data_IF_106478935863
#
_entry.id   IF_106478935863
#
_cell.length_a   1.000
_cell.length_b   1.000
_cell.length_c   1.000
_cell.angle_alpha   90.00
_cell.angle_beta   90.00
_cell.angle_gamma   90.00
#
_symmetry.space_group_name_H-M   'P 1'
#
loop_
_entity.id
_entity.type
_entity.pdbx_description
1 polymer ?
#
# COMPACT_ATOMS: atom_id res chain seq x y z
N UNK A 1 -3.76 -0.52 -16.98
CA UNK A 1 -3.99 -2.00 -17.58
C UNK A 1 -4.16 -3.10 -16.80
N UNK A 2 -5.41 -3.33 -16.16
CA UNK A 2 -5.85 -4.78 -14.94
C UNK A 2 -7.36 -5.20 -15.35
N UNK A 3 -7.79 -5.15 -16.83
CA UNK A 3 -9.16 -5.43 -16.53
C UNK A 3 -9.08 -7.24 -16.67
N UNK A 4 -8.03 -8.35 -16.48
CA UNK A 4 -7.67 -9.58 -16.19
C UNK A 4 -8.08 -9.66 -15.23
N UNK A 5 -7.95 -8.50 -13.91
CA UNK A 5 -7.82 -8.84 -12.30
C UNK A 5 -8.67 -7.82 -11.66
N UNK A 6 -8.98 -6.62 -11.99
CA UNK A 6 -9.69 -5.49 -10.96
C UNK A 6 -11.10 -6.42 -11.44
N UNK A 7 -11.54 -7.34 -11.59
CA UNK A 7 -13.07 -7.87 -11.34
C UNK A 7 -13.00 -8.68 -9.77
N UNK A 8 -11.32 -9.02 -9.72
CA UNK A 8 -11.37 -9.62 -8.31
C UNK A 8 -11.00 -8.81 -7.75
N UNK A 9 -10.41 -7.62 -7.99
CA UNK A 9 -10.02 -6.64 -6.59
C UNK A 9 -11.23 -6.04 -6.31
N UNK A 10 -12.25 -5.48 -6.78
CA UNK A 10 -13.27 -4.96 -6.83
C UNK A 10 -14.13 -5.89 -5.78
N UNK A 11 -14.46 -7.09 -5.84
CA UNK A 11 -15.89 -7.85 -5.85
C UNK A 11 -14.61 -8.01 -4.14
N UNK A 12 -13.60 -8.39 -4.15
CA UNK A 12 -12.77 -8.50 -2.81
C UNK A 12 -13.85 -7.12 -1.25
N UNK A 13 -13.49 -6.37 -2.04
CA UNK A 13 -13.75 -5.44 -1.49
C UNK A 13 -14.98 -5.31 -1.20
N UNK A 14 -15.49 -5.42 -2.37
CA UNK A 14 -17.92 -5.32 -2.21
C UNK A 14 -18.02 -6.62 -1.19
N UNK A 15 -17.59 -7.23 -0.70
CA UNK A 15 -17.51 -8.31 -0.40
C UNK A 15 -17.48 -8.44 1.38
N UNK A 16 -16.77 -7.24 1.87
CA UNK A 16 -16.32 -7.05 3.28
C UNK A 16 -17.45 -6.95 3.91
N UNK A 17 -17.34 -7.37 5.39
CA UNK A 17 -18.14 -8.04 6.26
C UNK A 17 -18.34 -6.25 7.07
N UNK A 18 -17.11 -5.63 6.52
CA UNK A 18 -16.97 -4.01 7.45
C UNK A 18 -17.83 -3.29 6.78
N UNK A 19 -18.73 -2.17 7.34
CA UNK A 19 -19.64 -1.22 6.68
C UNK A 19 -18.57 -0.46 5.96
N UNK A 20 -17.64 -0.14 7.64
CA UNK A 20 -17.27 1.71 8.02
C UNK A 20 -15.98 1.78 6.82
N UNK A 21 -16.05 1.83 5.24
CA UNK A 21 -14.97 2.23 4.82
C UNK A 21 -15.49 2.98 3.49
N UNK A 22 -14.86 3.35 2.95
CA UNK A 22 -14.76 3.84 1.43
C UNK A 22 -13.44 3.51 0.46
N UNK A 23 -13.32 3.07 -0.71
CA UNK A 23 -12.56 2.87 -1.45
C UNK A 23 -12.41 3.86 -2.52
N UNK A 24 -11.31 4.49 -2.70
CA UNK A 24 -11.03 5.36 -3.81
C UNK A 24 -10.08 4.17 -5.06
N UNK A 25 -10.77 3.91 -6.40
CA UNK A 25 -10.05 3.47 -7.31
C UNK A 25 -9.87 4.12 -7.88
N UNK A 26 -8.15 4.42 -8.19
CA UNK A 26 -7.85 5.17 -9.55
C UNK A 26 -7.43 4.70 -11.09
N UNK A 27 -7.77 5.07 -12.01
CA UNK A 27 -7.50 4.55 -13.11
C UNK A 27 -6.66 5.74 -13.45
N UNK A 28 -4.66 5.20 -13.86
CA UNK A 28 -4.05 5.78 -14.59
C UNK A 28 -3.72 5.80 -15.85
N UNK A 29 -4.82 6.04 -16.32
CA UNK A 29 -4.93 5.65 -18.43
C UNK A 29 -4.98 4.20 -18.55
N UNK A 30 -5.74 3.97 -18.25
CA UNK A 30 -5.58 1.90 -18.74
C UNK A 30 -5.93 2.46 -20.66
N UNK A 31 -5.56 1.06 -21.16
CA UNK A 31 -5.79 1.50 -22.55
C UNK A 31 -6.51 0.43 -22.59
N UNK A 32 -7.43 -0.89 -21.38
CA UNK A 32 -7.84 -1.45 -22.24
C UNK A 32 -9.45 -1.20 -21.52
N UNK A 33 -10.32 -2.73 -21.10
CA UNK A 33 -11.28 -2.07 -20.57
C UNK A 33 -11.30 -2.02 -19.04
N UNK A 34 -10.67 -1.68 -18.85
CA UNK A 34 -10.10 -1.43 -17.04
C UNK A 34 -11.34 -1.06 -16.49
N UNK A 35 -11.27 0.36 -17.02
CA UNK A 35 -12.68 1.16 -17.12
C UNK A 35 -13.86 0.75 -16.60
N UNK A 36 -14.40 0.27 -17.63
CA UNK A 36 -15.62 -0.13 -18.28
C UNK A 36 -15.95 -1.13 -16.81
N UNK A 37 -15.10 -1.99 -16.86
CA UNK A 37 -15.09 -3.44 -15.50
C UNK A 37 -15.83 -2.52 -14.44
N UNK A 38 -14.38 -1.06 -13.88
CA UNK A 38 -14.58 -0.68 -12.55
C UNK A 38 -16.12 0.13 -12.18
N UNK A 39 -16.09 0.63 -13.50
CA UNK A 39 -17.78 1.74 -13.83
C UNK A 39 -18.88 0.96 -13.64
N UNK A 40 -19.12 -0.67 -13.88
CA UNK A 40 -20.38 -1.45 -13.47
C UNK A 40 -19.77 -2.02 -12.53
N UNK A 41 -18.89 -1.73 -11.31
CA UNK A 41 -19.43 -2.57 -9.90
C UNK A 41 -19.50 -0.70 -9.06
N UNK A 42 -18.81 0.41 -9.32
CA UNK A 42 -19.16 1.49 -8.89
C UNK A 42 -20.10 2.34 -8.77
N UNK A 43 -21.16 2.68 -9.70
CA UNK A 43 -22.06 2.83 -9.79
C UNK A 43 -23.34 3.27 -8.62
N UNK A 44 -23.18 2.04 -8.31
CA UNK A 44 -24.71 1.52 -7.05
C UNK A 44 -24.15 1.98 -5.48
N UNK A 45 -23.26 1.73 -5.75
CA UNK A 45 -22.63 1.55 -3.94
C UNK A 45 -21.79 3.06 -3.61
N UNK A 46 -22.30 3.73 -2.90
CA UNK A 46 -21.54 5.04 -2.25
C UNK A 46 -20.09 4.87 -1.65
N UNK A 47 -19.85 3.53 -0.66
CA UNK A 47 -18.38 3.30 -0.66
C UNK A 47 -17.49 3.32 -1.48
N UNK A 48 -17.71 3.58 -3.11
CA UNK A 48 -16.53 3.54 -3.81
C UNK A 48 -16.73 4.89 -4.59
N UNK A 49 -15.30 5.62 -4.98
CA UNK A 49 -15.31 6.50 -6.03
C UNK A 49 -14.05 6.09 -6.81
N UNK A 50 -14.39 6.62 -7.60
CA UNK A 50 -13.38 6.14 -9.78
C UNK A 50 -12.74 7.93 -9.66
N UNK A 51 -11.66 7.68 -9.84
CA UNK A 51 -10.73 8.51 -10.54
C UNK A 51 -10.19 7.89 -11.51
N UNK A 52 -10.20 8.58 -13.16
CA UNK A 52 -9.78 8.55 -14.05
C UNK A 52 -8.62 9.44 -14.87
N UNK A 53 -7.73 9.13 -14.14
CA UNK A 53 -6.28 10.56 -14.65
C UNK A 53 -6.78 11.26 -15.97
N UNK A 54 -6.33 11.82 -16.05
CA UNK A 54 -6.16 13.18 -17.80
C UNK A 54 -4.72 12.74 -18.18
N UNK A 55 -3.53 11.97 -17.34
CA UNK A 55 -2.31 12.55 -17.38
C UNK A 55 -2.01 10.79 -16.69
N UNK A 56 -0.29 10.47 -16.38
CA UNK A 56 -0.02 9.07 -16.39
C UNK A 56 0.97 9.83 -14.85
N UNK A 57 0.07 9.31 -13.95
CA UNK A 57 0.80 9.43 -12.58
C UNK A 57 1.86 8.78 -11.49
N UNK A 58 1.57 7.32 -12.26
CA UNK A 58 1.97 6.55 -11.59
C UNK A 58 1.57 5.92 -10.24
N UNK A 59 2.39 5.38 -9.07
CA UNK A 59 1.28 4.68 -8.59
C UNK A 59 1.69 5.71 -6.94
N UNK A 60 2.83 6.43 -6.64
CA UNK A 60 2.85 6.94 -6.13
C UNK A 60 2.49 8.43 -5.97
N UNK A 61 2.28 9.09 -7.01
CA UNK A 61 1.42 10.32 -7.02
C UNK A 61 0.25 9.68 -6.61
N UNK A 62 -0.40 8.63 -7.60
CA UNK A 62 -1.69 8.61 -7.06
C UNK A 62 -2.20 8.31 -5.85
N UNK A 63 -1.24 7.79 -4.82
CA UNK A 63 -1.33 7.55 -3.69
C UNK A 63 -1.51 8.78 -3.02
N UNK A 64 -0.52 9.48 -2.96
CA UNK A 64 -0.45 11.18 -2.67
C UNK A 64 -2.17 11.77 -2.87
N UNK A 65 -2.22 12.31 -3.63
CA UNK A 65 -3.40 12.97 -4.55
C UNK A 65 -4.64 12.34 -3.97
N UNK A 66 -5.06 11.08 -4.07
CA UNK A 66 -6.23 10.28 -3.03
C UNK A 66 -6.03 10.57 -1.72
N UNK A 67 -4.92 10.09 -0.90
CA UNK A 67 -5.16 10.87 0.32
C UNK A 67 -5.53 12.04 0.76
N UNK A 68 -4.88 13.11 -0.39
CA UNK A 68 -5.29 14.34 0.13
C UNK A 68 -6.54 14.87 -0.53
N UNK A 69 -6.72 13.94 -1.61
CA UNK A 69 -8.61 14.13 -2.00
C UNK A 69 -9.40 13.76 -1.03
N UNK A 70 -9.49 12.36 -0.32
CA UNK A 70 -10.60 12.71 0.74
C UNK A 70 -10.53 13.11 1.91
N UNK A 71 -9.68 13.83 2.52
CA UNK A 71 -9.29 14.46 3.85
C UNK A 71 -9.55 13.83 4.64
N UNK A 72 -8.78 12.10 4.95
CA UNK A 72 -9.20 11.67 6.32
C UNK A 72 -8.78 12.36 7.57
N UNK A 73 -9.24 11.65 8.53
CA UNK A 73 -9.14 11.89 9.89
C UNK A 73 -7.95 11.44 10.46
N UNK A 74 -7.04 12.01 11.61
CA UNK A 74 -5.95 11.30 12.33
C UNK A 74 -5.79 9.89 12.51
N UNK A 75 -7.33 9.79 13.25
CA UNK A 75 -6.97 8.08 13.55
C UNK A 75 -7.75 7.34 12.41
N UNK A 76 -8.28 7.60 11.22
CA UNK A 76 -8.64 6.52 9.87
C UNK A 76 -7.32 5.90 9.51
N UNK A 77 -7.70 4.67 9.24
CA UNK A 77 -6.65 3.63 8.82
C UNK A 77 -6.92 3.92 7.53
N UNK A 78 -5.63 4.25 6.87
CA UNK A 78 -4.90 4.11 5.33
C UNK A 78 -4.91 2.32 4.56
N UNK A 79 -5.42 2.01 4.01
CA UNK A 79 -5.08 1.14 3.26
C UNK A 79 -4.61 0.78 1.84
N UNK A 80 -3.49 0.11 1.55
CA UNK A 80 -2.97 0.60 0.22
C UNK A 80 -3.26 -0.75 -0.53
N UNK A 81 -3.79 -1.33 -1.73
CA UNK A 81 -3.88 -2.31 -2.32
C UNK A 81 -3.99 -1.95 -3.44
N UNK A 82 -3.02 -2.29 -4.21
CA UNK A 82 -2.76 -2.60 -5.72
C UNK A 82 -4.21 -3.12 -6.43
N UNK A 83 -4.06 -2.27 -7.69
CA UNK A 83 -5.35 -2.74 -8.83
C UNK A 83 -5.77 -4.08 -9.53
N UNK A 84 -4.37 -4.87 -9.06
CA UNK A 84 -4.53 -6.17 -9.70
C UNK A 84 -3.82 -7.09 -8.35
N UNK A 85 -3.56 -6.85 -7.47
CA UNK A 85 -4.37 -7.61 -5.69
C UNK A 85 -5.63 -7.65 -5.68
N UNK A 86 -5.89 -8.53 -4.50
CA UNK A 86 -7.40 -8.60 -3.91
C UNK A 86 -7.06 -9.07 -2.52
N UNK A 87 -7.94 -9.19 -1.84
CA UNK A 87 -8.35 -9.38 -0.40
C UNK A 87 -8.49 -11.09 -0.22
N UNK A 88 -8.08 -11.82 0.32
CA UNK A 88 -8.27 -13.27 -0.06
C UNK A 88 -9.77 -14.10 0.71
N UNK A 89 -10.44 -12.91 1.66
CA UNK A 89 -11.75 -12.77 2.11
C UNK A 89 -12.63 -12.10 2.82
N UNK A 90 -13.88 -12.15 3.30
CA UNK A 90 -14.72 -11.16 3.62
C UNK A 90 -14.54 -10.56 5.26
N UNK A 91 -13.43 -11.24 5.86
CA UNK A 91 -13.15 -10.39 7.06
C UNK A 91 -11.87 -9.52 7.29
N UNK A 92 -11.24 -9.21 6.44
CA UNK A 92 -10.20 -8.59 6.50
C UNK A 92 -10.41 -7.39 6.85
N UNK A 93 -11.30 -6.41 6.46
CA UNK A 93 -11.20 -4.78 7.26
C UNK A 93 -11.98 -5.26 8.91
N UNK A 94 -12.73 -6.04 8.74
CA UNK A 94 -13.46 -6.56 10.74
C UNK A 94 -11.47 -6.64 11.50
N UNK A 95 -10.85 -7.71 10.87
CA UNK A 95 -9.62 -8.38 11.45
C UNK A 95 -8.59 -7.18 11.78
N UNK A 96 -8.30 -6.14 10.47
CA UNK A 96 -7.70 -4.66 10.93
C UNK A 96 -8.53 -4.17 11.68
N UNK A 97 -9.27 -3.51 11.71
CA UNK A 97 -9.82 -3.04 12.71
C UNK A 97 -9.78 -3.24 13.91
N UNK A 98 -10.18 -4.45 14.16
CA UNK A 98 -10.15 -4.85 15.17
C UNK A 98 -8.59 -5.20 16.04
N UNK A 99 -7.18 -5.16 15.25
CA UNK A 99 -6.14 -4.75 15.70
C UNK A 99 -5.83 -3.69 16.07
N UNK A 100 -6.47 -2.74 15.29
CA UNK A 100 -5.91 -1.49 15.79
C UNK A 100 -6.80 -0.45 16.80
N UNK A 101 -7.66 -1.11 16.95
CA UNK A 101 -8.71 -0.74 18.16
C UNK A 101 -7.95 -1.37 19.51
N UNK A 102 -7.67 -2.68 19.55
CA UNK A 102 -6.83 -3.08 20.84
C UNK A 102 -5.74 -3.16 21.07
N UNK A 103 -4.88 -2.84 20.18
CA UNK A 103 -3.27 -2.51 20.31
C UNK A 103 -3.20 -0.83 19.78
N UNK A 104 -2.31 -0.74 20.42
CA UNK A 104 -1.51 0.68 20.54
C UNK A 104 -0.42 0.85 19.27
N UNK A 105 -1.45 0.22 18.25
CA UNK A 105 -0.61 0.56 16.55
C UNK A 105 -1.09 1.61 15.91
N UNK A 106 0.38 1.73 14.83
CA UNK A 106 -0.14 3.12 14.02
C UNK A 106 0.21 2.81 12.56
N UNK A 107 0.94 1.60 12.52
CA UNK A 107 1.21 1.17 11.00
C UNK A 107 1.09 -0.54 11.08
N UNK A 108 0.82 -1.36 9.94
CA UNK A 108 0.41 -2.92 10.20
C UNK A 108 1.62 -3.36 9.04
N UNK A 109 1.70 -4.15 8.61
CA UNK A 109 2.20 -4.40 6.91
C UNK A 109 2.25 -6.19 7.06
N UNK A 110 2.27 -7.17 6.04
CA UNK A 110 1.79 -8.56 6.81
C UNK A 110 2.39 -9.51 5.58
N UNK A 111 1.86 -10.55 5.55
CA UNK A 111 2.02 -11.44 4.39
C UNK A 111 0.74 -11.53 3.53
N UNK A 112 1.10 -11.85 2.53
CA UNK A 112 0.29 -12.30 1.34
C UNK A 112 0.64 -13.94 0.70
N UNK A 113 -0.78 -13.96 0.26
CA UNK A 113 -0.77 -15.23 -0.49
C UNK A 113 -0.11 -15.02 -2.25
N UNK A 114 0.43 -15.78 -3.17
CA UNK A 114 0.87 -15.43 -4.20
C UNK A 114 -0.37 -16.06 -5.22
N UNK A 115 -0.53 -15.34 -6.19
CA UNK A 115 -1.43 -15.71 -7.18
C UNK A 115 -0.60 -16.35 -8.21
N UNK A 116 -0.50 -17.19 -9.18
CA UNK A 116 -1.59 -18.37 -9.20
C UNK A 116 -1.46 -19.75 -7.77
N UNK A 117 -0.10 -19.19 -6.87
CA UNK A 117 0.26 -20.61 -6.63
C UNK A 117 0.09 -21.26 -5.37
N UNK A 118 -0.63 -19.69 -4.49
CA UNK A 118 -1.57 -19.68 -3.12
C UNK A 118 -0.17 -20.17 -2.11
N UNK A 119 1.04 -20.05 -2.30
CA UNK A 119 1.88 -20.05 -1.93
C UNK A 119 1.87 -18.28 -1.24
N UNK A 120 2.15 -18.87 0.50
CA UNK A 120 2.60 -17.49 1.64
C UNK A 120 3.74 -16.97 0.77
N UNK A 121 4.21 -15.83 0.61
CA UNK A 121 5.45 -15.27 0.60
C UNK A 121 6.00 -14.99 1.33
N UNK A 122 7.56 -15.44 1.02
CA UNK A 122 8.40 -15.93 1.92
C UNK A 122 8.95 -14.02 2.62
N UNK A 123 8.90 -13.33 1.48
CA UNK A 123 10.25 -12.02 2.29
C UNK A 123 9.27 -11.16 3.58
N UNK A 124 8.40 -11.20 3.58
CA UNK A 124 7.24 -10.50 4.84
C UNK A 124 7.91 -11.40 5.96
N UNK A 125 8.31 -10.59 6.97
CA UNK A 125 8.43 -11.04 8.22
C UNK A 125 8.57 -9.90 9.13
N UNK A 126 8.73 -10.11 10.81
CA UNK A 126 8.59 -9.09 11.72
C UNK A 126 10.13 -8.76 11.33
N UNK A 127 10.39 -6.99 12.22
CA UNK A 127 11.38 -6.61 12.08
C UNK A 127 12.24 -7.03 13.34
N UNK A 128 13.61 -7.21 13.39
CA UNK A 128 13.99 -7.63 14.57
C UNK A 128 14.11 -6.34 15.30
N UNK A 129 14.03 -6.80 16.72
CA UNK A 129 14.17 -5.41 18.08
C UNK A 129 15.08 -4.92 18.00
N UNK A 130 16.37 -5.31 17.33
CA UNK A 130 17.23 -4.62 17.20
C UNK A 130 17.24 -3.12 16.05
N UNK A 131 16.62 -3.76 15.29
CA UNK A 131 16.11 -3.20 13.84
C UNK A 131 15.66 -1.71 14.24
N UNK A 132 14.41 -2.19 15.09
CA UNK A 132 13.52 -1.38 15.57
C UNK A 132 14.08 -0.49 16.61
N UNK A 133 14.77 -0.64 18.04
CA UNK A 133 15.06 -0.06 18.26
C UNK A 133 16.40 1.49 18.20
N UNK A 134 16.98 0.81 17.22
CA UNK A 134 18.05 1.30 16.66
C UNK A 134 17.86 2.48 15.53
N UNK A 135 16.79 2.53 14.98
CA UNK A 135 15.57 3.01 14.18
C UNK A 135 16.29 2.18 12.56
N UNK A 136 16.91 1.18 12.33
CA UNK A 136 17.46 1.00 11.32
C UNK A 136 16.86 0.34 10.17
N UNK A 137 16.00 0.41 10.01
CA UNK A 137 14.80 0.38 9.18
C UNK A 137 15.71 0.36 7.29
N UNK A 138 16.08 1.22 6.67
CA UNK A 138 16.75 2.09 5.95
C UNK A 138 18.14 0.40 5.52
N UNK A 139 18.91 0.26 6.81
CA UNK A 139 19.75 -0.51 6.84
C UNK A 139 19.67 -2.46 6.72
N UNK A 140 17.94 -2.04 7.56
CA UNK A 140 18.00 -4.13 6.91
C UNK A 140 17.10 -4.24 5.40
N UNK A 141 17.12 -5.54 5.55
CA UNK A 141 16.18 -5.93 4.23
C UNK A 141 14.82 -5.67 4.60
N UNK A 142 13.99 -5.23 3.09
CA UNK A 142 12.81 -5.07 2.84
C UNK A 142 11.73 -6.05 3.47
N UNK A 143 10.92 -6.29 4.49
CA UNK A 143 10.19 -6.68 5.03
C UNK A 143 8.78 -6.06 4.74
N UNK A 144 8.52 -4.87 4.62
CA UNK A 144 6.96 -4.12 4.75
C UNK A 144 6.41 -4.87 3.40
N UNK A 145 5.81 -5.84 3.48
CA UNK A 145 5.45 -6.47 2.16
C UNK A 145 3.40 -5.87 2.70
N UNK A 146 2.41 -6.04 1.27
CA UNK A 146 1.70 -6.26 1.15
C UNK A 146 0.78 -7.07 3.11
N UNK A 147 -0.39 -6.72 3.13
CA UNK A 147 -1.45 -5.75 2.87
C UNK A 147 -0.60 -4.72 4.02
N UNK A 148 -0.58 -3.18 3.50
CA UNK A 148 0.19 -2.44 4.15
C UNK A 148 -0.75 -1.10 4.59
N UNK A 149 -0.73 -1.01 5.63
CA UNK A 149 -1.97 -0.26 6.61
C UNK A 149 -1.54 0.95 7.41
N UNK A 150 -1.78 2.20 7.71
CA UNK A 150 -1.08 2.95 8.52
C UNK A 150 -2.17 3.85 8.83
N UNK A 151 -2.25 4.38 10.00
CA UNK A 151 -2.95 6.03 10.32
C UNK A 151 -2.54 7.12 9.68
N UNK A 152 -3.87 7.92 9.70
CA UNK A 152 -2.99 8.95 8.78
C UNK A 152 -2.50 9.77 9.49
N UNK A 153 -2.71 10.00 11.03
CA UNK A 153 -1.23 10.99 11.55
C UNK A 153 -0.50 10.44 11.54
N UNK A 154 0.01 9.44 10.90
CA UNK A 154 1.52 9.09 10.78
C UNK A 154 2.19 9.47 9.49
N UNK A 155 0.74 9.82 8.48
CA UNK A 155 1.35 9.52 6.82
C UNK A 155 1.32 11.42 6.97
N UNK A 156 0.43 12.50 7.45
CA UNK A 156 0.67 13.44 7.39
C UNK A 156 1.91 14.30 7.94
N UNK A 157 2.81 13.13 8.33
CA UNK A 157 4.04 14.11 9.11
C UNK A 157 5.36 13.53 7.99
N UNK A 158 5.21 12.83 6.75
CA UNK A 158 5.76 12.39 6.10
C UNK A 158 5.86 13.85 5.06
N UNK A 159 7.46 14.50 5.44
CA UNK A 159 7.55 15.78 3.76
C UNK A 159 7.46 14.91 2.81
N UNK A 160 6.44 15.31 1.98
CA UNK A 160 6.19 15.65 0.63
C UNK A 160 7.67 14.93 -0.17
N UNK A 161 8.66 16.14 0.45
CA UNK A 161 10.07 16.07 -0.46
C UNK A 161 10.68 14.70 -0.80
N UNK A 162 10.56 14.09 0.60
CA UNK A 162 11.21 12.95 0.71
C UNK A 162 10.53 11.52 -0.44
N UNK A 163 8.80 11.76 -0.82
CA UNK A 163 8.14 11.09 -1.64
C UNK A 163 8.93 11.62 -2.96
N UNK A 164 9.71 12.35 -3.46
CA UNK A 164 10.23 13.32 -4.55
C UNK A 164 11.96 12.81 -5.09
N UNK A 165 12.20 12.33 -6.68
CA UNK A 165 13.61 11.90 -7.04
C UNK A 165 14.55 13.36 -6.86
N UNK A 166 15.32 13.47 -7.53
CA UNK A 166 15.91 14.42 -7.10
C UNK A 166 15.77 15.61 -8.55
N UNK A 167 15.22 14.96 -9.56
CA UNK A 167 14.43 16.07 -10.86
C UNK A 167 12.86 16.52 -10.03
N UNK A 168 12.60 16.41 -8.40
CA UNK A 168 11.50 17.23 -8.37
C UNK A 168 10.20 15.81 -8.76
N UNK A 169 10.16 14.80 -9.32
CA UNK A 169 9.30 14.07 -9.62
C UNK A 169 9.04 13.10 -8.60
N UNK A 170 7.37 12.46 -8.45
CA UNK A 170 7.25 11.05 -7.42
C UNK A 170 8.25 10.14 -8.09
N UNK A 171 8.63 9.56 -6.83
CA UNK A 171 9.38 8.06 -7.38
C UNK A 171 7.95 7.07 -8.27
N UNK A 172 8.27 6.42 -9.47
CA UNK A 172 7.96 5.43 -10.15
C UNK A 172 7.75 4.72 -10.29
N UNK A 173 9.30 3.81 -9.06
CA UNK A 173 9.19 2.46 -8.69
C UNK A 173 9.38 2.52 -7.37
N UNK A 174 9.82 1.68 -6.99
CA UNK A 174 10.28 1.31 -5.44
C UNK A 174 9.40 2.19 -4.40
N UNK A 175 8.00 2.65 -4.63
CA UNK A 175 7.41 3.70 -3.81
C UNK A 175 6.59 2.83 -2.62
N UNK A 176 6.54 1.71 -2.38
CA UNK A 176 6.48 1.25 -1.44
C UNK A 176 7.30 1.10 0.20
N UNK A 177 8.76 1.36 -0.82
CA UNK A 177 10.04 1.61 0.23
C UNK A 177 9.80 3.27 0.58
N UNK A 178 9.24 4.47 -0.59
CA UNK A 178 9.22 5.51 -0.12
C UNK A 178 8.16 5.98 0.84
N UNK A 179 7.00 5.49 0.88
CA UNK A 179 5.94 5.98 1.57
C UNK A 179 6.26 4.82 2.91
N UNK A 180 6.52 3.60 2.77
CA UNK A 180 6.62 3.12 4.16
C UNK A 180 7.61 3.13 5.32
N UNK A 181 8.97 3.53 4.52
CA UNK A 181 10.40 3.70 5.81
C UNK A 181 9.89 5.19 6.60
N UNK A 182 9.65 6.44 5.33
CA UNK A 182 9.42 7.08 6.93
C UNK A 182 8.32 7.06 8.09
N UNK A 183 7.10 6.15 7.69
CA UNK A 183 6.36 5.85 8.51
C UNK A 183 6.71 4.69 9.51
N UNK A 184 7.46 3.66 9.60
CA UNK A 184 8.25 2.71 10.24
C UNK A 184 9.27 3.43 11.46
N UNK A 185 10.30 4.10 10.56
CA UNK A 185 10.84 4.96 11.45
C UNK A 185 9.97 5.85 12.33
N UNK A 186 9.09 6.89 12.29
CA UNK A 186 8.29 7.29 12.94
C UNK A 186 7.62 6.41 13.96
N UNK A 187 7.06 5.33 13.68
CA UNK A 187 6.05 4.54 14.32
C UNK A 187 7.13 4.14 15.46
N UNK A 188 8.00 3.16 15.46
CA UNK A 188 9.26 2.67 16.31
C UNK A 188 8.46 1.19 16.37
N UNK A 189 8.10 1.56 17.92
CA UNK A 189 7.79 0.31 18.50
C UNK A 189 5.97 -0.14 18.04
N UNK A 190 5.64 0.73 17.72
CA UNK A 190 4.17 1.23 16.98
C UNK A 190 3.52 -0.05 15.94
N UNK A 191 4.51 -0.40 15.16
CA UNK A 191 4.01 -1.67 14.33
C UNK A 191 4.24 -2.84 14.62
N UNK A 192 3.11 -3.43 13.80
CA UNK A 192 2.73 -4.81 13.70
C UNK A 192 2.90 -4.97 12.52
N UNK A 193 3.50 -6.78 12.35
CA UNK A 193 3.75 -7.46 11.41
C UNK A 193 2.46 -8.54 11.69
N UNK A 194 2.23 -8.44 10.56
CA UNK A 194 0.78 -9.98 10.47
C UNK A 194 0.94 -10.71 9.95
N UNK A 195 1.07 -12.13 10.31
CA UNK A 195 1.90 -13.11 9.57
C UNK A 195 0.78 -13.76 8.51
N UNK A 196 -0.59 -13.59 9.19
CA UNK A 196 -1.70 -13.73 8.35
C UNK A 196 -2.34 -13.47 6.66
N UNK A 197 -2.02 -14.25 6.11
CA UNK A 197 -1.61 -13.32 4.91
C UNK A 197 -3.34 -12.75 4.01
N UNK A 198 -3.33 -11.39 4.48
CA UNK A 198 -4.44 -10.30 4.31
C UNK A 198 -4.84 -9.83 3.08
N UNK A 199 -3.33 -10.39 1.54
CA UNK A 199 -3.52 -9.67 0.42
C UNK A 199 -3.06 -11.49 -0.38
N UNK A 200 -4.08 -11.07 -1.33
CA UNK A 200 -3.33 -11.94 -2.45
C UNK A 200 -2.84 -11.23 -3.59
N UNK A 201 -1.57 -11.20 -3.92
CA UNK A 201 -0.23 -10.72 -4.35
C UNK A 201 -0.24 -11.65 -5.88
N UNK A 202 -0.70 -10.56 -6.62
CA UNK A 202 -0.85 -11.08 -8.17
C UNK A 202 0.53 -11.29 -9.32
N UNK A 203 1.61 -12.47 -8.68
CA UNK A 203 2.57 -12.72 -9.63
C UNK A 203 2.81 -13.08 -10.79
N UNK A 204 1.39 -13.30 -11.50
CA UNK A 204 0.88 -13.75 -12.83
C UNK A 204 0.62 -12.34 -13.60
N UNK A 205 0.72 -11.60 -13.46
CA UNK A 205 0.70 -10.16 -13.61
C UNK A 205 2.16 -9.68 -14.70
N UNK A 206 2.32 -9.81 -16.01
CA UNK A 206 3.30 -9.57 -16.66
C UNK A 206 3.83 -7.78 -16.85
N UNK A 207 3.03 -6.79 -16.11
CA UNK A 207 3.60 -5.73 -15.99
C UNK A 207 4.32 -5.46 -14.69
N UNK A 208 4.36 -6.49 -13.72
CA UNK A 208 4.63 -6.30 -12.43
C UNK A 208 5.56 -5.47 -12.48
N UNK A 209 6.47 -4.44 -11.91
CA UNK A 209 7.73 -3.70 -12.10
C UNK A 209 8.74 -4.13 -11.47
N UNK A 210 8.78 -5.52 -11.29
CA UNK A 210 9.63 -6.03 -10.59
C UNK A 210 10.25 -6.94 -11.46
N UNK A 211 9.43 -7.35 -12.50
CA UNK A 211 9.67 -7.93 -14.21
C UNK A 211 9.94 -7.11 -15.00
N UNK A 212 9.85 -6.30 -15.16
CA UNK A 212 10.10 -4.79 -16.30
C UNK A 212 10.86 -4.13 -15.92
N UNK A 213 11.60 -3.63 -14.60
CA UNK A 213 12.04 -2.57 -13.95
C UNK A 213 12.63 -3.02 -13.26
N UNK A 214 13.55 -3.89 -13.17
CA UNK A 214 14.64 -4.62 -11.94
C UNK A 214 15.69 -3.45 -11.41
N UNK A 215 16.42 -2.71 -12.58
CA UNK A 215 17.73 -2.45 -12.53
C UNK A 215 17.07 -0.97 -11.74
N UNK A 216 16.01 -0.62 -12.35
CA UNK A 216 15.59 1.06 -12.34
C UNK A 216 14.84 0.79 -10.65
N UNK A 217 14.07 0.13 -9.89
CA UNK A 217 13.62 -0.20 -8.89
C UNK A 217 14.53 -0.37 -8.11
N UNK A 218 15.86 -1.01 -8.32
CA UNK A 218 17.23 -1.50 -7.18
C UNK A 218 17.60 0.16 -7.17
N UNK A 219 18.26 0.64 -8.52
CA UNK A 219 18.81 1.96 -7.95
C UNK A 219 17.86 3.28 -7.17
N UNK A 220 16.47 2.93 -7.75
CA UNK A 220 15.26 4.28 -6.84
C UNK A 220 15.57 3.63 -5.64
N UNK A 221 15.43 2.26 -4.71
CA UNK A 221 16.09 1.79 -3.43
C UNK A 221 16.81 2.40 -2.86
N UNK A 222 17.70 2.54 -3.10
CA UNK A 222 19.43 3.09 -2.71
C UNK A 222 19.01 3.90 -2.32
N UNK A 223 18.59 4.98 -3.36
CA UNK A 223 18.58 6.46 -3.01
C UNK A 223 17.42 6.81 -2.46
N UNK A 224 16.57 5.78 -2.08
CA UNK A 224 15.64 6.12 -0.82
C UNK A 224 16.15 6.00 0.06
N UNK A 225 17.03 4.55 0.25
CA UNK A 225 17.63 4.22 1.24
C UNK A 225 18.67 5.51 2.33
N UNK A 226 19.34 5.78 1.22
CA UNK A 226 20.34 6.86 1.59
C UNK A 226 19.91 8.10 2.32
N UNK A 227 18.33 8.14 2.46
CA UNK A 227 17.77 9.19 2.83
C UNK A 227 18.26 9.33 4.77
N UNK A 228 18.38 10.39 5.08
CA UNK A 228 18.19 10.26 6.70
C UNK A 228 17.03 9.86 7.29
N UNK A 229 16.87 9.12 8.31
CA UNK A 229 16.00 8.69 8.77
C UNK A 229 15.21 9.37 10.06
N UNK A 230 14.02 9.25 9.93
CA UNK A 230 12.73 10.20 10.33
C UNK A 230 13.43 9.74 11.90
N UNK A 231 12.79 10.67 12.95
CA UNK A 231 12.86 10.60 14.37
C UNK A 231 10.99 9.94 14.89
N UNK A 232 11.45 9.24 16.00
CA UNK A 232 10.43 8.47 16.10
C UNK A 232 9.33 9.66 16.65
N UNK A 233 8.11 9.51 16.72
CA UNK A 233 7.02 10.10 16.93
C UNK A 233 6.22 9.39 18.31
N UNK A 234 6.48 10.38 19.93
CA UNK A 234 5.60 9.69 20.91
C UNK A 234 4.35 9.44 20.78
#
# INVERSE_FOLDING_TARGET
NAEAYVDKNVKSLKKQNYENFTSTIIDDISLDSTQEVIKSYVGEDERFNLIINNDKKFALRNIVEAIDSIEPQDDDIIILLDGDDWLPNDDVLNYLASAYEKEDILLTYGSYLEYPTGRIGIEPSEYPDHVIKNNAFRKDQWRASHLRTFKYKLWKEVDKKDLLDEDGFYYKVAYDQAVMLPMLEMAGEKIKYIDKPLCVYNRHNPLNVDKQKQEQQYNTMLKIREKDPYERKN
#
